data_IF_201154533716
#
_entry.id   IF_201154533716
#
_cell.length_a   1.000
_cell.length_b   1.000
_cell.length_c   1.000
_cell.angle_alpha   90.00
_cell.angle_beta   90.00
_cell.angle_gamma   90.00
#
_symmetry.space_group_name_H-M   'P 1'
#
loop_
_entity.id
_entity.type
_entity.pdbx_description
1 polymer ?
#
# COMPACT_ATOMS: atom_id res chain seq x y z
N UNK A 1 56.62 16.26 67.73
CA UNK A 1 56.71 17.90 67.43
C UNK A 1 56.32 18.41 66.06
N UNK A 2 55.71 18.83 65.80
CA UNK A 2 54.51 20.13 66.13
C UNK A 2 53.24 20.02 66.12
N UNK A 3 52.69 20.87 66.82
CA UNK A 3 51.24 20.87 67.24
C UNK A 3 50.67 22.21 66.02
N UNK A 4 49.39 21.83 65.70
CA UNK A 4 48.19 22.37 65.88
C UNK A 4 48.51 24.24 65.81
N UNK A 5 47.21 25.17 65.25
CA UNK A 5 45.85 24.66 65.48
C UNK A 5 44.84 26.02 64.28
N UNK A 6 43.77 25.22 64.34
CA UNK A 6 42.35 26.59 64.37
C UNK A 6 41.97 27.04 62.97
N UNK A 7 41.32 27.05 62.01
CA UNK A 7 39.77 27.51 62.77
C UNK A 7 38.65 27.12 61.90
N UNK A 8 37.35 26.34 62.51
CA UNK A 8 35.93 26.35 61.72
C UNK A 8 35.47 27.10 61.45
N UNK A 9 33.82 27.12 61.50
CA UNK A 9 33.06 26.18 61.09
C UNK A 9 32.05 26.69 60.10
N UNK A 10 31.61 25.42 59.08
CA UNK A 10 29.74 25.59 59.67
C UNK A 10 28.89 24.88 58.17
N UNK A 11 28.48 23.55 59.52
CA UNK A 11 26.96 23.05 59.40
C UNK A 11 25.99 22.94 58.12
N UNK A 12 25.93 21.97 57.30
CA UNK A 12 24.43 21.53 56.95
C UNK A 12 23.39 22.59 55.67
N UNK A 13 22.33 21.87 54.89
CA UNK A 13 21.93 20.31 54.28
C UNK A 13 21.92 20.38 53.21
N UNK A 14 21.57 18.62 53.20
CA UNK A 14 20.60 18.03 52.13
C UNK A 14 20.12 18.87 50.93
N UNK A 15 20.54 18.48 49.83
CA UNK A 15 19.41 17.99 48.70
C UNK A 15 19.76 16.83 47.98
N UNK A 16 18.70 16.16 48.07
CA UNK A 16 18.67 14.58 46.99
C UNK A 16 18.29 15.36 45.47
N UNK A 17 19.29 14.96 44.53
CA UNK A 17 18.61 15.81 43.22
C UNK A 17 17.45 15.24 42.72
N UNK A 18 16.54 15.36 42.16
CA UNK A 18 14.98 15.02 42.09
C UNK A 18 15.71 13.78 40.95
N UNK A 19 14.61 12.63 40.66
CA UNK A 19 14.64 11.03 39.62
C UNK A 19 14.55 11.97 38.24
N UNK A 20 15.61 12.15 37.29
CA UNK A 20 15.42 12.06 35.91
C UNK A 20 14.65 11.54 35.56
N UNK A 21 13.24 11.39 35.88
CA UNK A 21 12.13 10.25 35.13
C UNK A 21 11.26 11.41 34.29
N UNK A 22 11.55 12.80 34.36
CA UNK A 22 11.39 13.79 32.77
C UNK A 22 11.73 14.24 31.88
N UNK A 23 12.75 13.34 31.52
CA UNK A 23 13.84 13.74 30.74
C UNK A 23 13.27 12.68 29.45
N UNK A 24 12.76 11.68 29.55
CA UNK A 24 12.38 10.74 28.80
C UNK A 24 10.54 10.76 28.22
N UNK A 25 10.46 12.06 28.37
CA UNK A 25 9.14 12.69 27.39
C UNK A 25 9.76 12.59 25.96
N UNK A 26 9.73 11.45 24.72
CA UNK A 26 9.58 11.12 23.56
C UNK A 26 9.78 12.57 22.77
N UNK A 27 11.10 12.65 22.92
CA UNK A 27 11.21 13.51 21.35
C UNK A 27 10.44 12.34 20.40
N UNK A 28 9.53 11.85 20.16
CA UNK A 28 9.24 11.42 18.96
C UNK A 28 9.58 12.29 18.11
N UNK A 29 10.85 12.42 17.25
CA UNK A 29 11.22 13.18 16.43
C UNK A 29 10.56 12.64 15.61
N UNK A 30 9.38 13.24 14.94
CA UNK A 30 8.90 13.54 14.16
C UNK A 30 9.26 13.72 12.63
N UNK A 31 9.51 12.52 12.12
CA UNK A 31 10.68 12.87 10.54
C UNK A 31 9.15 13.60 9.67
N UNK A 32 10.23 14.95 9.38
CA UNK A 32 9.07 15.71 8.62
C UNK A 32 8.22 14.68 7.44
N UNK A 33 7.33 14.68 7.67
CA UNK A 33 6.99 14.05 6.32
C UNK A 33 7.38 14.51 5.03
N UNK A 34 7.62 13.68 3.98
CA UNK A 34 7.87 14.09 2.77
C UNK A 34 6.79 14.87 1.83
N UNK A 35 6.87 15.53 1.10
CA UNK A 35 6.06 15.90 0.57
C UNK A 35 4.99 15.27 -0.71
N UNK A 36 5.89 14.35 -1.07
CA UNK A 36 5.57 12.89 -1.94
C UNK A 36 4.93 11.84 -1.24
N UNK A 37 4.82 11.74 -0.26
CA UNK A 37 3.77 10.74 0.74
C UNK A 37 2.64 11.40 1.20
N UNK A 38 3.07 12.51 1.04
CA UNK A 38 1.17 13.59 1.38
C UNK A 38 0.74 13.32 0.19
N UNK A 39 1.28 14.13 -0.83
CA UNK A 39 0.47 13.55 -2.20
C UNK A 39 -0.10 12.44 -2.43
N UNK A 40 0.50 11.11 -2.55
CA UNK A 40 0.16 10.18 -2.42
C UNK A 40 -0.98 9.49 -1.43
N UNK A 41 -0.97 9.98 -0.30
CA UNK A 41 -2.29 9.76 0.72
C UNK A 41 -3.48 10.48 0.40
N UNK A 42 -3.29 11.51 -0.48
CA UNK A 42 -4.06 12.21 -1.11
C UNK A 42 -4.89 11.33 -2.19
N UNK A 43 -4.22 11.32 -2.99
CA UNK A 43 -4.41 10.59 -4.32
C UNK A 43 -5.27 9.43 -4.31
N UNK A 44 -4.43 8.16 -3.30
CA UNK A 44 -5.06 7.18 -2.98
C UNK A 44 -6.59 7.31 -2.38
N UNK A 45 -6.62 8.46 -1.40
CA UNK A 45 -7.89 8.34 -0.56
C UNK A 45 -8.96 9.58 -1.71
N UNK A 46 -8.63 10.05 -2.89
CA UNK A 46 -9.31 10.73 -4.02
C UNK A 46 -9.99 9.75 -4.77
N UNK A 47 -9.22 8.41 -5.41
CA UNK A 47 -9.74 7.33 -5.89
C UNK A 47 -10.46 6.48 -5.43
N UNK A 48 -9.99 6.20 -3.95
CA UNK A 48 -11.44 5.27 -2.98
C UNK A 48 -12.91 6.26 -2.91
N UNK A 49 -12.52 7.81 -3.19
CA UNK A 49 -13.53 8.71 -2.98
C UNK A 49 -14.42 8.70 -4.65
N UNK A 50 -13.72 8.70 -5.61
CA UNK A 50 -13.81 8.69 -6.97
C UNK A 50 -14.62 7.24 -7.72
N UNK A 51 -14.01 5.77 -6.39
CA UNK A 51 -15.12 4.92 -6.62
C UNK A 51 -16.00 4.65 -6.14
N UNK A 52 -16.50 5.08 -4.90
CA UNK A 52 -17.74 5.83 -4.25
C UNK A 52 -18.77 6.27 -4.52
N UNK A 53 -18.18 7.38 -5.44
CA UNK A 53 -19.26 8.07 -6.35
C UNK A 53 -19.23 7.96 -7.53
N UNK A 54 -18.23 6.52 -8.10
CA UNK A 54 -19.07 6.05 -9.25
C UNK A 54 -20.03 4.84 -8.88
N UNK A 55 -19.95 4.00 -8.01
CA UNK A 55 -21.14 3.21 -7.02
C UNK A 55 -22.01 4.06 -6.80
N UNK A 56 -22.18 5.12 -6.41
CA UNK A 56 -23.27 5.58 -6.20
C UNK A 56 -24.08 6.04 -7.44
N UNK A 57 -23.46 6.57 -8.41
CA UNK A 57 -24.20 7.19 -9.74
C UNK A 57 -24.87 6.30 -10.73
N UNK A 58 -24.43 4.69 -10.59
CA UNK A 58 -24.58 3.73 -11.11
C UNK A 58 -26.13 3.35 -10.36
N UNK A 59 -27.25 3.71 -11.04
CA UNK A 59 -28.44 3.61 -10.78
C UNK A 59 -28.67 1.97 -11.13
N UNK A 60 -29.06 1.42 -10.33
CA UNK A 60 -29.16 -0.39 -10.51
C UNK A 60 -31.03 -0.55 -10.87
N UNK A 61 -31.11 -1.15 -12.19
CA UNK A 61 -32.46 -1.07 -12.27
C UNK A 61 -33.04 -2.73 -11.94
N UNK A 62 -32.48 -3.27 -11.42
CA UNK A 62 -33.18 -4.85 -10.73
C UNK A 62 -32.17 -4.98 -9.30
N UNK A 63 -33.11 -5.73 -8.23
CA UNK A 63 -32.29 -6.12 -6.89
C UNK A 63 -31.06 -6.97 -7.06
N UNK A 64 -30.92 -7.53 -8.00
CA UNK A 64 -29.94 -8.21 -7.95
C UNK A 64 -28.85 -7.25 -8.16
N UNK A 65 -28.57 -6.38 -9.26
CA UNK A 65 -27.69 -5.70 -9.41
C UNK A 65 -26.85 -4.54 -8.25
N UNK A 66 -27.91 -4.58 -7.14
CA UNK A 66 -27.48 -3.67 -5.81
C UNK A 66 -26.39 -4.73 -5.28
N UNK A 67 -26.19 -5.98 -5.32
CA UNK A 67 -25.56 -6.75 -4.60
C UNK A 67 -24.77 -6.86 -5.55
N UNK A 68 -24.62 -6.68 -6.81
CA UNK A 68 -22.59 -7.16 -7.56
C UNK A 68 -22.77 -5.50 -7.55
N UNK A 69 -22.86 -4.74 -7.85
CA UNK A 69 -22.14 -3.39 -7.31
C UNK A 69 -21.89 -3.27 -6.21
N UNK A 70 -22.49 -3.47 -4.94
CA UNK A 70 -21.56 -3.39 -3.45
C UNK A 70 -20.18 -4.09 -3.27
N UNK A 71 -20.39 -5.76 -4.18
CA UNK A 71 -19.25 -6.33 -4.54
C UNK A 71 -17.81 -5.70 -5.02
N UNK A 72 -18.85 -5.08 -6.28
CA UNK A 72 -17.78 -4.72 -7.37
C UNK A 72 -17.19 -3.44 -6.94
N UNK A 73 -17.48 -2.64 -5.86
CA UNK A 73 -17.34 -1.57 -5.10
C UNK A 73 -15.93 -2.05 -4.03
N UNK A 74 -16.50 -2.95 -3.22
CA UNK A 74 -15.95 -3.92 -1.99
C UNK A 74 -14.48 -4.52 -3.06
N UNK A 75 -14.50 -4.96 -3.80
CA UNK A 75 -13.09 -5.14 -4.24
C UNK A 75 -12.25 -4.19 -5.39
N UNK A 76 -12.91 -2.80 -5.57
CA UNK A 76 -12.25 -1.90 -5.60
C UNK A 76 -11.89 -1.22 -4.68
N UNK A 77 -12.24 -1.09 -3.40
CA UNK A 77 -11.93 -0.33 -2.45
C UNK A 77 -10.65 -1.14 -1.86
N UNK A 78 -10.87 -3.07 -1.42
CA UNK A 78 -9.72 -3.33 -1.21
C UNK A 78 -8.51 -3.65 -1.62
N UNK A 79 -8.88 -3.14 -3.31
CA UNK A 79 -7.80 -3.28 -3.83
C UNK A 79 -6.62 -2.20 -3.60
N UNK A 80 -7.42 -0.73 -3.80
CA UNK A 80 -7.06 0.32 -3.48
C UNK A 80 -6.49 0.35 -2.24
N UNK A 81 -7.14 0.36 -0.82
CA UNK A 81 -6.08 0.00 0.06
C UNK A 81 -5.22 -1.25 0.67
N UNK A 82 -5.18 -1.37 -0.21
CA UNK A 82 -4.14 -2.90 -0.08
C UNK A 82 -3.01 -2.35 -0.67
N UNK A 83 -3.16 -1.68 -1.89
CA UNK A 83 -1.78 -1.07 -3.08
C UNK A 83 -1.18 0.26 -1.94
N UNK A 84 -2.22 0.94 -1.37
CA UNK A 84 -1.81 1.91 -0.22
C UNK A 84 -1.36 1.51 0.98
N UNK A 85 -1.60 0.51 2.12
CA UNK A 85 -0.96 -0.24 2.85
C UNK A 85 0.47 -0.68 2.41
N UNK A 86 0.52 -1.46 1.44
CA UNK A 86 1.71 -1.52 0.55
C UNK A 86 3.08 -0.45 0.97
N UNK A 87 2.10 0.45 -0.34
CA UNK A 87 2.81 1.58 -0.41
C UNK A 87 3.48 2.65 0.71
N UNK A 88 2.97 2.94 1.66
CA UNK A 88 3.12 3.59 2.84
C UNK A 88 3.88 2.36 3.53
N UNK A 89 3.58 1.60 3.45
CA UNK A 89 5.06 0.09 4.24
C UNK A 89 6.70 0.54 3.53
N UNK A 90 6.48 0.33 2.37
CA UNK A 90 7.96 1.29 1.74
C UNK A 90 8.43 2.51 1.83
N UNK A 91 7.50 3.57 1.63
CA UNK A 91 7.86 4.38 1.63
C UNK A 91 8.71 5.48 2.97
N UNK A 92 7.76 4.73 4.18
CA UNK A 92 8.19 4.60 5.55
C UNK A 92 9.66 4.61 5.82
N UNK A 93 10.26 3.92 5.23
CA UNK A 93 11.39 3.44 5.39
C UNK A 93 12.62 3.85 4.42
N UNK A 94 11.70 4.47 3.37
CA UNK A 94 12.97 5.22 2.58
C UNK A 94 14.05 6.10 2.44
N UNK A 95 14.94 5.84 2.63
CA UNK A 95 16.41 6.72 3.43
C UNK A 95 16.72 7.87 2.29
N UNK A 96 15.97 8.27 0.99
CA UNK A 96 16.80 9.48 -0.02
C UNK A 96 15.40 9.02 -1.05
N UNK A 97 14.83 10.34 -1.38
CA UNK A 97 14.24 10.63 -2.65
C UNK A 97 14.98 11.19 -3.69
N UNK A 98 15.28 9.99 -4.31
CA UNK A 98 15.93 10.21 -5.85
C UNK A 98 15.13 10.01 -6.72
N UNK A 99 15.43 11.11 -7.94
CA UNK A 99 14.84 11.20 -9.32
C UNK A 99 13.81 9.66 -10.03
N UNK A 100 14.63 9.05 -9.78
CA UNK A 100 13.57 7.75 -10.23
C UNK A 100 13.05 7.35 -9.12
N UNK A 101 12.96 7.38 -8.02
CA UNK A 101 11.92 7.11 -7.10
C UNK A 101 10.69 7.96 -7.27
N UNK A 102 10.64 9.39 -7.44
CA UNK A 102 9.54 10.31 -7.27
C UNK A 102 9.47 10.13 -8.79
N UNK A 103 9.42 9.67 -9.94
CA UNK A 103 9.10 8.79 -11.61
C UNK A 103 8.21 8.11 -11.27
N UNK A 104 8.54 6.65 -10.35
CA UNK A 104 8.07 5.51 -10.44
C UNK A 104 7.12 5.85 -9.62
N UNK A 105 7.20 6.77 -8.82
CA UNK A 105 5.43 7.41 -7.60
C UNK A 105 4.94 8.63 -8.36
N UNK A 106 5.55 8.67 -9.31
CA UNK A 106 4.36 9.63 -9.89
C UNK A 106 3.76 9.05 -11.29
N UNK A 107 4.33 7.90 -11.35
CA UNK A 107 3.70 6.84 -12.49
C UNK A 107 2.83 6.09 -11.39
N UNK A 108 3.03 5.52 -10.55
CA UNK A 108 2.10 4.34 -9.24
C UNK A 108 1.14 5.50 -9.61
N UNK A 109 1.06 6.36 -9.06
CA UNK A 109 0.07 7.78 -8.51
C UNK A 109 -1.10 7.48 -9.64
N UNK A 110 -0.85 7.79 -10.83
CA UNK A 110 -1.29 8.08 -12.36
C UNK A 110 -2.05 6.62 -12.33
N UNK A 111 -1.41 4.86 -12.16
CA UNK A 111 -1.99 4.05 -12.07
C UNK A 111 -2.69 3.61 -11.49
N UNK A 112 -2.87 4.04 -9.99
CA UNK A 112 -3.47 3.71 -8.98
C UNK A 112 -4.98 5.00 -9.30
N UNK A 113 -4.88 5.84 -10.21
CA UNK A 113 -6.00 7.38 -10.37
C UNK A 113 -6.65 6.23 -11.54
N UNK A 114 -6.33 5.41 -12.25
CA UNK A 114 -6.76 4.78 -12.96
C UNK A 114 -7.82 3.60 -12.67
N UNK A 115 -7.46 3.10 -11.70
CA UNK A 115 -8.47 1.61 -11.24
C UNK A 115 -9.43 1.92 -11.28
N UNK A 116 -10.42 2.87 -10.46
CA UNK A 116 -11.74 3.35 -10.30
C UNK A 116 -12.45 3.50 -11.68
N UNK A 117 -12.26 3.90 -12.59
CA UNK A 117 -12.86 3.79 -14.02
C UNK A 117 -12.53 2.87 -14.67
N UNK A 118 -11.07 2.03 -14.59
CA UNK A 118 -11.14 0.64 -15.54
C UNK A 118 -12.02 -0.87 -14.81
N UNK A 119 -12.14 -0.46 -13.87
CA UNK A 119 -13.19 -1.10 -12.66
C UNK A 119 -14.65 -0.73 -12.67
N UNK A 120 -15.15 0.24 -12.78
CA UNK A 120 -16.22 0.60 -13.03
C UNK A 120 -16.97 0.20 -14.30
N UNK A 121 -16.12 0.48 -15.64
CA UNK A 121 -16.06 -0.40 -16.87
C UNK A 121 -15.91 -1.53 -17.20
N UNK A 122 -15.81 -1.94 -16.27
CA UNK A 122 -15.61 -3.75 -16.41
C UNK A 122 -17.06 -4.48 -15.37
N UNK A 123 -17.53 -3.78 -14.58
CA UNK A 123 -18.47 -3.75 -13.78
C UNK A 123 -20.18 -3.36 -14.15
N UNK A 124 -19.62 -2.50 -14.31
CA UNK A 124 -20.79 -1.34 -14.97
C UNK A 124 -21.13 -1.45 -16.71
N UNK A 125 -22.40 -1.81 -16.89
CA UNK A 125 -22.91 -1.87 -18.17
C UNK A 125 -23.09 -0.32 -18.73
N UNK A 126 -23.00 0.30 -19.53
CA UNK A 126 -23.69 1.63 -20.38
C UNK A 126 -25.38 1.18 -20.44
N UNK A 127 -26.29 1.80 -19.75
CA UNK A 127 -27.73 1.10 -19.79
C UNK A 127 -28.04 1.69 -21.72
N UNK A 128 -27.71 2.41 -22.22
CA UNK A 128 -27.58 3.15 -23.36
C UNK A 128 -27.10 2.16 -24.60
N UNK A 129 -25.74 1.43 -24.34
CA UNK A 129 -24.76 1.32 -25.34
C UNK A 129 -25.49 0.08 -25.99
N UNK A 130 -25.19 -0.81 -27.26
CA UNK A 130 -26.08 -1.43 -27.80
C UNK A 130 -24.61 -2.89 -27.05
N UNK A 131 -25.48 -4.30 -27.28
CA UNK A 131 -24.97 -4.78 -26.34
C UNK A 131 -23.28 -5.64 -27.08
N UNK A 132 -23.28 -5.58 -28.29
CA UNK A 132 -21.85 -5.63 -28.63
C UNK A 132 -20.84 -4.55 -28.40
N UNK A 133 -21.32 -3.26 -28.00
CA UNK A 133 -20.32 -2.29 -27.51
C UNK A 133 -20.08 -2.30 -26.35
N UNK A 134 -21.12 -2.91 -25.17
CA UNK A 134 -20.81 -2.80 -23.84
C UNK A 134 -20.38 -3.84 -23.64
N UNK A 135 -19.97 -4.99 -24.61
CA UNK A 135 -19.25 -6.60 -24.57
C UNK A 135 -17.56 -5.58 -24.88
N UNK A 136 -17.43 -5.51 -25.89
CA UNK A 136 -16.17 -5.00 -26.77
C UNK A 136 -15.79 -3.39 -25.33
N UNK A 137 -16.00 -3.06 -24.75
CA UNK A 137 -15.95 -2.29 -23.89
C UNK A 137 -15.57 -2.81 -22.66
N UNK A 138 -15.99 -4.00 -22.15
CA UNK A 138 -15.86 -4.67 -20.74
C UNK A 138 -14.46 -5.66 -21.27
N UNK A 139 -14.35 -6.30 -22.21
CA UNK A 139 -13.40 -7.05 -22.25
C UNK A 139 -12.02 -5.78 -22.82
N UNK A 140 -11.98 -4.52 -23.46
CA UNK A 140 -10.69 -3.97 -23.54
C UNK A 140 -10.41 -3.33 -22.13
N UNK A 141 -11.44 -2.90 -21.25
CA UNK A 141 -11.62 -2.46 -19.58
C UNK A 141 -10.73 -3.91 -18.92
N UNK A 142 -11.46 -4.63 -18.95
CA UNK A 142 -10.48 -5.84 -17.84
C UNK A 142 -9.29 -6.20 -18.97
N UNK A 143 -8.47 -6.55 -19.77
CA UNK A 143 -7.17 -5.84 -20.40
C UNK A 143 -6.64 -5.04 -19.92
N UNK A 144 -6.87 -4.23 -19.73
CA UNK A 144 -6.24 -2.39 -19.16
C UNK A 144 -6.31 -2.87 -17.83
N UNK A 145 -7.18 -3.47 -17.05
CA UNK A 145 -7.21 -3.50 -15.90
C UNK A 145 -6.33 -4.62 -15.26
N UNK A 146 -6.03 -5.31 -16.27
CA UNK A 146 -4.74 -6.40 -15.84
C UNK A 146 -3.44 -5.94 -16.17
N UNK A 147 -3.75 -4.90 -17.48
CA UNK A 147 -2.04 -4.41 -17.36
C UNK A 147 -1.61 -3.15 -16.43
N UNK A 148 -2.84 -1.99 -16.00
CA UNK A 148 -2.57 -1.34 -14.95
C UNK A 148 -2.21 -1.88 -13.84
N UNK A 149 -2.78 -3.07 -13.38
CA UNK A 149 -2.28 -3.99 -12.14
C UNK A 149 -1.20 -4.29 -11.78
N UNK A 150 -0.64 -5.11 -13.38
CA UNK A 150 0.72 -5.75 -13.19
C UNK A 150 1.79 -4.86 -13.27
N UNK A 151 1.31 -3.58 -13.55
CA UNK A 151 2.51 -2.20 -13.93
C UNK A 151 2.50 -1.36 -12.66
N UNK A 152 1.38 -1.40 -11.59
CA UNK A 152 1.33 -1.39 -9.77
C UNK A 152 2.41 -2.20 -9.14
N UNK A 153 2.15 -3.73 -9.62
CA UNK A 153 2.53 -4.83 -9.12
C UNK A 153 4.32 -4.80 -9.22
N UNK A 154 4.57 -4.33 -10.23
CA UNK A 154 5.96 -4.38 -10.77
C UNK A 154 6.74 -2.77 -10.04
N UNK A 155 6.28 -2.02 -10.03
CA UNK A 155 6.43 -0.95 -9.49
C UNK A 155 6.88 -0.66 -8.11
N UNK A 156 6.00 -1.57 -7.43
CA UNK A 156 6.12 -1.85 -5.92
C UNK A 156 7.61 -3.35 -6.14
N UNK A 157 7.40 -4.16 -6.90
CA UNK A 157 8.45 -4.63 -6.65
C UNK A 157 9.77 -4.20 -6.65
N UNK A 158 9.88 -2.88 -7.66
CA UNK A 158 11.05 -1.90 -7.55
C UNK A 158 11.23 -1.17 -6.24
N UNK A 159 10.19 -0.71 -5.96
CA UNK A 159 10.48 0.10 -4.26
C UNK A 159 10.88 -0.82 -3.01
N UNK A 160 10.83 -2.39 -3.38
CA UNK A 160 10.98 -3.45 -2.29
C UNK A 160 12.29 -3.68 -2.79
N UNK A 161 12.65 -3.67 -3.91
CA UNK A 161 14.06 -3.99 -4.16
C UNK A 161 15.05 -3.33 -3.84
N UNK A 162 14.60 -1.60 -4.04
CA UNK A 162 16.16 -0.55 -3.92
C UNK A 162 15.80 -0.82 -2.17
N UNK A 163 14.64 -1.04 -1.56
CA UNK A 163 15.07 -1.37 -0.12
C UNK A 163 15.96 -2.30 0.33
N UNK A 164 15.38 -3.60 -0.47
CA UNK A 164 16.65 -4.23 -0.39
C UNK A 164 18.08 -4.23 -0.74
N UNK A 165 18.73 -3.41 -1.34
CA UNK A 165 19.81 -3.42 -1.74
C UNK A 165 20.70 -1.54 -0.78
N UNK A 166 19.83 -0.97 -0.18
CA UNK A 166 20.28 -0.13 0.39
C UNK A 166 20.80 -0.27 1.63
N UNK A 167 20.70 -1.49 1.98
CA UNK A 167 20.98 -2.51 3.42
C UNK A 167 22.41 -2.06 3.87
N UNK A 168 23.28 -1.65 3.22
CA UNK A 168 24.57 -2.06 3.51
C UNK A 168 25.17 -1.22 5.14
N UNK A 169 24.17 -0.39 5.33
CA UNK A 169 24.72 0.13 6.78
C UNK A 169 23.69 0.65 7.86
N UNK A 170 22.37 0.38 7.48
CA UNK A 170 21.32 1.65 8.48
C UNK A 170 20.11 0.86 8.56
N UNK A 171 20.11 -0.75 8.04
CA UNK A 171 18.95 -1.69 8.94
C UNK A 171 18.97 -3.30 9.12
N UNK A 172 18.37 -2.91 9.84
CA UNK A 172 18.63 -5.10 10.73
C UNK A 172 18.22 -5.93 9.93
N UNK A 173 18.98 -6.84 9.87
CA UNK A 173 18.83 -7.75 8.53
C UNK A 173 17.79 -8.76 8.79
N UNK A 174 16.76 -8.37 9.13
CA UNK A 174 15.56 -9.36 9.55
C UNK A 174 14.37 -8.16 8.45
N UNK A 175 14.48 -6.55 8.37
CA UNK A 175 14.04 -6.21 7.89
C UNK A 175 14.24 -6.06 5.79
N UNK A 176 15.39 -6.46 6.00
CA UNK A 176 15.95 -7.14 4.73
C UNK A 176 15.59 -7.99 4.27
N UNK A 177 15.36 -9.14 4.94
CA UNK A 177 14.47 -10.53 4.67
C UNK A 177 13.31 -10.02 4.04
N UNK A 178 12.57 -9.26 5.08
CA UNK A 178 11.35 -8.95 4.46
C UNK A 178 11.19 -8.10 2.92
N UNK A 179 11.90 -7.43 2.95
CA UNK A 179 11.83 -6.50 1.40
C UNK A 179 12.25 -7.51 0.59
N UNK A 180 13.37 -7.75 0.71
CA UNK A 180 13.27 -9.41 -0.15
C UNK A 180 12.49 -9.98 -0.58
N UNK A 181 11.54 -10.58 0.40
CA UNK A 181 10.74 -11.83 0.21
C UNK A 181 9.38 -10.64 -0.66
N UNK A 182 8.67 -9.37 -0.06
CA UNK A 182 8.26 -8.69 -0.88
C UNK A 182 8.44 -8.48 -2.15
N UNK A 183 9.67 -8.04 -2.64
CA UNK A 183 10.14 -7.99 -3.94
C UNK A 183 9.64 -9.12 -4.76
N UNK A 184 10.21 -10.95 -4.46
CA UNK A 184 9.76 -11.86 -5.46
C UNK A 184 8.47 -11.77 -5.02
N UNK A 185 8.00 -11.77 -3.67
CA UNK A 185 6.37 -12.10 -4.24
C UNK A 185 5.58 -11.31 -4.81
N UNK A 186 5.69 -9.75 -5.04
CA UNK A 186 5.19 -8.75 -6.11
C UNK A 186 5.41 -8.91 -7.50
N UNK A 187 7.02 -9.62 -7.89
CA UNK A 187 7.12 -10.12 -8.92
C UNK A 187 6.75 -11.26 -9.34
N UNK A 188 6.07 -12.48 -8.45
CA UNK A 188 5.32 -13.55 -8.93
C UNK A 188 4.61 -13.15 -9.11
N UNK A 189 3.61 -12.27 -8.61
CA UNK A 189 1.79 -11.96 -8.61
C UNK A 189 1.89 -11.09 -9.89
N UNK A 190 2.80 -10.07 -9.88
CA UNK A 190 2.86 -8.80 -11.56
C UNK A 190 3.09 -10.15 -12.64
N UNK A 191 3.60 -11.09 -12.81
CA UNK A 191 3.38 -12.37 -13.85
C UNK A 191 1.89 -13.18 -13.84
N UNK A 192 1.72 -13.42 -12.30
CA UNK A 192 0.20 -14.21 -12.54
C UNK A 192 -0.50 -12.92 -12.94
N UNK A 193 -0.93 -11.86 -12.68
CA UNK A 193 -1.44 -10.86 -13.32
C UNK A 193 -1.32 -10.64 -14.60
N UNK A 194 -0.08 -10.58 -15.44
CA UNK A 194 -0.04 -10.63 -16.91
C UNK A 194 -0.39 -11.46 -17.87
N UNK A 195 -0.06 -12.74 -17.06
CA UNK A 195 -1.01 -14.07 -17.47
C UNK A 195 -2.00 -13.95 -17.78
N UNK A 196 -2.84 -13.76 -16.80
CA UNK A 196 -4.34 -13.27 -17.12
C UNK A 196 -5.01 -12.34 -18.67
N UNK A 197 -3.47 -11.32 -19.13
CA UNK A 197 -4.25 -11.03 -20.53
C UNK A 197 -4.53 -11.92 -21.56
N UNK A 198 -3.87 -12.95 -21.57
CA UNK A 198 -4.00 -14.01 -22.60
C UNK A 198 -5.05 -14.40 -22.61
N UNK A 199 -6.26 -14.43 -24.01
CA UNK A 199 -7.17 -14.55 -24.54
C UNK A 199 -7.72 -15.71 -23.71
N UNK A 200 -7.46 -16.73 -23.36
CA UNK A 200 -7.92 -18.41 -23.22
C UNK A 200 -8.86 -17.69 -21.28
N UNK A 201 -8.11 -16.48 -20.80
CA UNK A 201 -8.72 -16.11 -19.39
C UNK A 201 -10.16 -15.10 -19.78
N UNK A 202 -9.78 -14.73 -20.74
CA UNK A 202 -11.19 -13.88 -21.09
C UNK A 202 -12.11 -14.50 -21.86
N UNK A 203 -11.94 -15.53 -22.50
CA UNK A 203 -13.12 -16.94 -23.05
C UNK A 203 -13.86 -17.97 -22.36
N UNK A 204 -12.66 -18.11 -21.15
CA UNK A 204 -13.69 -19.08 -20.15
C UNK A 204 -14.14 -18.56 -19.23
N UNK A 205 -15.68 -19.09 -19.20
CA UNK A 205 -16.11 -18.30 -18.35
C UNK A 205 -16.26 -19.30 -16.84
N UNK A 206 -16.40 -19.10 -16.03
CA UNK A 206 -16.35 -19.87 -14.89
C UNK A 206 -17.56 -19.18 -14.14
N UNK A 207 -18.64 -19.65 -13.36
CA UNK A 207 -19.99 -18.95 -13.23
C UNK A 207 -20.34 -18.05 -13.89
N UNK A 208 -20.54 -18.27 -15.29
CA UNK A 208 -20.68 -17.18 -16.17
C UNK A 208 -19.63 -15.65 -16.26
N UNK A 209 -18.80 -16.07 -15.27
CA UNK A 209 -17.92 -14.74 -15.16
C UNK A 209 -16.50 -14.98 -15.60
N UNK A 210 -15.66 -14.42 -16.73
CA UNK A 210 -14.37 -14.57 -17.31
C UNK A 210 -13.06 -14.65 -16.06
N UNK A 211 -12.65 -16.16 -16.33
CA UNK A 211 -11.60 -16.30 -15.94
C UNK A 211 -10.66 -15.67 -15.49
N UNK A 212 -10.15 -14.78 -16.05
CA UNK A 212 -9.32 -13.38 -16.01
C UNK A 212 -10.04 -12.91 -14.26
N UNK A 213 -10.70 -11.99 -14.53
CA UNK A 213 -11.73 -11.69 -13.18
C UNK A 213 -10.91 -12.39 -11.77
N UNK A 214 -10.95 -13.78 -11.59
CA UNK A 214 -10.87 -14.20 -10.60
C UNK A 214 -8.90 -14.04 -10.16
N UNK A 215 -8.31 -14.19 -11.48
CA UNK A 215 -7.21 -14.10 -11.17
C UNK A 215 -6.63 -12.71 -10.68
N UNK A 216 -7.15 -11.92 -10.65
CA UNK A 216 -7.19 -10.61 -9.75
C UNK A 216 -7.65 -10.33 -7.85
N UNK A 217 -8.40 -11.19 -7.70
CA UNK A 217 -8.28 -11.66 -6.55
C UNK A 217 -6.58 -12.37 -6.17
N UNK A 218 -6.01 -12.74 -6.69
CA UNK A 218 -4.69 -13.47 -5.57
C UNK A 218 -3.33 -12.88 -5.37
N UNK A 219 -3.45 -11.67 -5.75
CA UNK A 219 -2.48 -10.36 -5.22
C UNK A 219 -3.08 -9.80 -4.10
N UNK A 220 -4.40 -9.67 -3.88
CA UNK A 220 -5.33 -9.07 -2.66
C UNK A 220 -5.12 -10.60 -1.73
N UNK A 221 -5.85 -11.27 -1.34
CA UNK A 221 -5.31 -12.94 -1.27
C UNK A 221 -4.51 -13.30 -0.68
N UNK A 222 -3.54 -13.16 -1.00
CA UNK A 222 -1.54 -12.98 -0.78
C UNK A 222 -1.26 -12.14 0.34
N UNK A 223 -1.87 -11.06 0.46
CA UNK A 223 -1.57 -10.03 0.83
C UNK A 223 -2.06 -10.26 2.38
N UNK A 224 -3.43 -10.43 2.29
CA UNK A 224 -4.22 -10.35 3.71
C UNK A 224 -4.10 -11.84 4.59
N UNK A 225 -3.83 -12.65 4.13
CA UNK A 225 -3.26 -13.99 3.96
C UNK A 225 -1.81 -13.91 4.90
N UNK A 226 -0.82 -13.17 4.34
CA UNK A 226 0.68 -13.20 4.37
C UNK A 226 0.73 -12.28 5.83
N UNK A 227 -0.85 -11.46 5.86
CA UNK A 227 -0.60 -10.35 7.01
C UNK A 227 -1.04 -11.17 8.19
N UNK A 228 -2.43 -12.22 7.78
CA UNK A 228 -2.66 -13.07 9.32
C UNK A 228 -2.00 -13.76 9.56
N UNK A 229 -0.95 -15.05 8.75
CA UNK A 229 -0.59 -15.99 9.61
C UNK A 229 1.27 -15.01 9.75
N UNK A 230 1.64 -13.80 9.32
CA UNK A 230 2.89 -13.34 10.36
C UNK A 230 2.39 -11.72 10.91
N UNK A 231 2.00 -11.37 11.77
CA UNK A 231 1.36 -10.40 12.36
C UNK A 231 2.13 -9.72 12.92
N UNK A 232 3.76 -10.39 12.85
CA UNK A 232 5.16 -10.37 13.77
C UNK A 232 6.04 -8.92 13.30
N UNK A 233 5.54 -8.31 11.85
CA UNK A 233 5.75 -6.75 11.62
C UNK A 233 5.15 -5.83 12.18
N UNK A 234 4.54 -6.57 13.47
CA UNK A 234 4.51 -4.99 14.49
C UNK A 234 5.14 -5.15 15.93
N UNK A 235 6.23 -5.89 15.67
CA UNK A 235 7.39 -5.69 17.00
C UNK A 235 8.50 -5.28 17.02
N UNK A 236 8.42 -4.48 15.88
CA UNK A 236 9.84 -3.09 15.76
C UNK A 236 8.72 -1.96 16.97
N UNK A 237 8.28 -2.32 18.37
CA UNK A 237 8.41 -1.07 18.78
C UNK A 237 10.08 -0.20 18.91
N UNK A 238 9.92 0.74 18.40
CA UNK A 238 10.65 1.76 18.33
C UNK A 238 11.18 1.71 20.04
N UNK A 239 12.77 1.69 20.07
CA UNK A 239 13.10 0.81 21.45
C UNK A 239 14.72 1.90 21.20
#
# INVERSE_FOLDING_TARGET
MRSNPDSHPAKRPNTLLPPQEGLQQQATEKRPRSRIETLADLIFGLSLSVGSVAAIASSPTTPAEIGSHILAFIFTFLILITAWLIYTSFMSVLPVETRTIVFLNVALLLLVTLIPYLLNSVEFINPIASAADASAIKDLASILFALDFTAILVIMAVFAHVLSLEEKKLVAPELAKLFRDGRNRMAVLAVLTVISIAPVFGQVLIFGVPARLFMWYVPLISYWVGRAVRPESRSYRVS
#
